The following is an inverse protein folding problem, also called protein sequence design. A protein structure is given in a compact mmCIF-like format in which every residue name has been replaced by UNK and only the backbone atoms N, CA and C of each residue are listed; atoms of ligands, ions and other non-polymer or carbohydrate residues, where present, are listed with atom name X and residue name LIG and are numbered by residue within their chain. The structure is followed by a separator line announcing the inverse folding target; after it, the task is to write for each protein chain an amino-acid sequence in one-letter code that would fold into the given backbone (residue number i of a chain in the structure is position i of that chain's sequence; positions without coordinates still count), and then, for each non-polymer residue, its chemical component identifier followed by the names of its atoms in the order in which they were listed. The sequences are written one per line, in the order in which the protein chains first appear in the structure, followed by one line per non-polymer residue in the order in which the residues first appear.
data_IF_069864189560
#
_entry.id   IF_069864189560
#
_cell.length_a   1.000
_cell.length_b   1.000
_cell.length_c   1.000
_cell.angle_alpha   90.00
_cell.angle_beta   90.00
_cell.angle_gamma   90.00
#
_symmetry.space_group_name_H-M   'P 1'
#
loop_
_entity.id
_entity.type
_entity.pdbx_description
1 polymer ?
#
# COMPACT_ATOMS: atom_id res chain seq x y z
N UNK A 1 -51.72 -5.62 -3.38
CA UNK A 1 -50.96 -5.20 -2.32
C UNK A 1 -49.57 -5.41 -2.30
N UNK A 2 -49.00 -6.77 -2.70
CA UNK A 2 -47.81 -7.14 -2.23
C UNK A 2 -47.05 -6.16 -3.17
N UNK A 3 -46.90 -6.26 -4.56
CA UNK A 3 -45.98 -5.21 -5.22
C UNK A 3 -45.39 -3.58 -4.54
N UNK A 4 -47.10 -2.73 -3.72
CA UNK A 4 -46.73 -1.98 -3.02
C UNK A 4 -45.66 -1.96 -1.99
N UNK A 5 -45.86 -3.04 -0.88
CA UNK A 5 -45.79 -3.36 0.47
C UNK A 5 -44.02 -3.86 -0.15
N UNK A 6 -43.09 -4.36 -1.36
CA UNK A 6 -42.36 -4.66 -1.71
C UNK A 6 -41.43 -3.27 -1.86
N UNK A 7 -42.27 -1.70 -2.73
CA UNK A 7 -41.39 -0.76 -3.37
C UNK A 7 -41.41 -0.02 -1.86
N UNK A 8 -42.12 0.01 -1.08
CA UNK A 8 -42.33 0.51 0.05
C UNK A 8 -41.24 0.19 1.25
N UNK A 9 -41.02 -1.20 1.38
CA UNK A 9 -39.79 -1.68 1.97
C UNK A 9 -38.42 -1.43 1.28
N UNK A 10 -38.31 -1.47 -0.10
CA UNK A 10 -37.36 -1.11 -0.49
C UNK A 10 -37.11 0.08 -0.47
N UNK A 11 -37.24 1.35 -0.72
CA UNK A 11 -37.15 2.10 -0.31
C UNK A 11 -37.00 2.75 0.83
N UNK A 12 -37.81 2.63 1.90
CA UNK A 12 -37.10 2.33 3.48
C UNK A 12 -35.87 1.98 3.64
N UNK A 13 -35.61 0.83 3.06
CA UNK A 13 -34.43 0.28 3.44
C UNK A 13 -32.81 0.86 2.44
N UNK A 14 -33.26 1.67 1.36
CA UNK A 14 -32.34 2.42 0.87
C UNK A 14 -32.06 3.52 1.17
N UNK A 15 -33.02 4.25 1.87
CA UNK A 15 -33.47 5.84 2.32
C UNK A 15 -32.62 5.50 3.87
N UNK A 16 -32.60 3.98 4.75
CA UNK A 16 -31.81 4.03 6.00
C UNK A 16 -30.20 3.58 5.51
N UNK A 17 -30.22 2.58 4.73
CA UNK A 17 -28.58 2.77 4.13
C UNK A 17 -27.64 4.36 4.01
N UNK A 18 -28.58 4.68 2.64
CA UNK A 18 -27.94 6.06 2.33
C UNK A 18 -27.97 7.19 3.56
N UNK A 19 -28.93 7.55 4.25
CA UNK A 19 -28.86 8.95 5.27
C UNK A 19 -28.58 8.47 6.47
N UNK A 20 -28.35 7.21 7.15
CA UNK A 20 -27.72 6.67 8.09
C UNK A 20 -26.85 5.76 8.27
N UNK A 21 -26.57 4.62 7.91
CA UNK A 21 -25.32 3.97 7.54
C UNK A 21 -24.11 4.51 7.01
N UNK A 22 -24.60 5.26 5.77
CA UNK A 22 -22.84 5.38 5.06
C UNK A 22 -22.32 6.87 5.96
N UNK A 23 -23.42 7.23 6.57
CA UNK A 23 -22.55 8.54 7.12
C UNK A 23 -21.78 8.28 8.59
N UNK A 24 -22.41 7.20 9.18
CA UNK A 24 -22.02 6.57 10.03
C UNK A 24 -20.32 5.81 9.84
N UNK A 25 -20.75 5.29 9.06
CA UNK A 25 -19.44 4.55 8.39
C UNK A 25 -18.54 5.49 7.82
N UNK A 26 -18.74 6.58 7.23
CA UNK A 26 -17.85 7.24 7.41
C UNK A 26 -17.26 8.43 8.40
N UNK A 27 -17.58 8.28 9.72
CA UNK A 27 -17.45 8.96 10.73
C UNK A 27 -16.42 7.93 11.28
N UNK A 28 -16.71 6.60 11.79
CA UNK A 28 -15.90 5.38 12.06
C UNK A 28 -14.74 5.25 10.87
N UNK A 29 -14.26 5.39 10.11
CA UNK A 29 -13.29 5.19 9.18
C UNK A 29 -12.37 6.70 9.54
N UNK A 30 -12.94 8.00 9.35
CA UNK A 30 -12.13 9.20 10.05
C UNK A 30 -11.59 9.56 10.91
N UNK A 31 -12.37 8.46 12.03
CA UNK A 31 -11.87 8.26 13.45
C UNK A 31 -10.53 7.58 13.45
N UNK A 32 -11.18 6.43 12.77
CA UNK A 32 -9.71 5.54 12.29
C UNK A 32 -8.54 5.38 11.85
N UNK A 33 -8.75 6.65 11.03
CA UNK A 33 -7.26 7.54 9.91
C UNK A 33 -6.82 8.08 10.86
N UNK A 34 -7.49 8.74 11.94
CA UNK A 34 -6.92 10.38 12.51
C UNK A 34 -5.94 10.06 13.38
N UNK A 35 -5.10 9.13 14.31
CA UNK A 35 -4.05 8.65 14.32
C UNK A 35 -3.72 7.90 13.60
N UNK A 36 -1.84 7.80 13.58
CA UNK A 36 -1.23 6.72 12.90
C UNK A 36 -0.08 6.27 14.44
N UNK A 37 -0.49 6.45 15.42
CA UNK A 37 -0.04 5.94 16.22
C UNK A 37 0.29 3.99 16.47
N UNK A 38 0.95 3.76 16.82
CA UNK A 38 1.08 2.17 16.69
C UNK A 38 -0.22 1.64 17.48
N UNK A 39 0.18 2.51 18.98
CA UNK A 39 -0.47 2.37 20.22
C UNK A 39 -2.64 2.26 19.70
N UNK A 40 -2.36 2.86 19.08
CA UNK A 40 -3.90 3.35 18.52
C UNK A 40 -4.60 2.16 17.75
N UNK A 41 -3.74 1.53 16.74
CA UNK A 41 -3.96 0.18 15.76
C UNK A 41 -4.74 -0.32 16.02
N UNK A 42 -5.20 -0.88 17.02
CA UNK A 42 -6.45 -1.79 17.50
C UNK A 42 -7.90 -1.25 17.56
N UNK A 43 -7.87 0.29 18.23
CA UNK A 43 -9.36 1.11 18.30
C UNK A 43 -9.01 1.35 16.59
N UNK A 44 -7.96 1.76 15.63
CA UNK A 44 -8.18 1.88 14.60
C UNK A 44 -8.99 1.08 13.89
N UNK A 45 -8.52 -0.14 13.99
CA UNK A 45 -9.01 -1.51 13.30
C UNK A 45 -10.68 -1.87 13.70
N UNK A 46 -11.16 -1.61 14.85
CA UNK A 46 -12.61 -1.53 15.68
C UNK A 46 -13.14 -0.49 14.61
N UNK A 47 -12.24 0.68 14.67
CA UNK A 47 -13.37 1.82 13.92
C UNK A 47 -13.38 1.46 12.42
N UNK A 48 -12.67 0.60 12.09
CA UNK A 48 -12.72 0.32 9.92
C UNK A 48 -13.58 -0.88 10.02
N UNK A 49 -13.60 -1.96 10.96
CA UNK A 49 -14.86 -3.17 11.00
C UNK A 49 -16.21 -2.27 11.52
N UNK A 50 -16.22 -1.18 11.97
CA UNK A 50 -17.92 -0.68 12.29
C UNK A 50 -17.88 -0.28 10.71
N UNK A 51 -16.75 0.85 10.48
CA UNK A 51 -17.39 0.79 8.53
C UNK A 51 -17.67 -0.01 7.64
N UNK A 52 -16.97 -1.12 7.98
CA UNK A 52 -17.36 -2.28 6.61
C UNK A 52 -18.44 -3.06 7.22
N UNK A 53 -18.62 -3.00 8.21
CA UNK A 53 -20.61 -3.52 8.97
C UNK A 53 -21.45 -2.52 8.06
N UNK A 54 -21.31 -0.98 8.30
CA UNK A 54 -22.33 -0.09 8.08
C UNK A 54 -22.41 -0.02 6.35
N UNK A 55 -20.86 -0.12 5.94
CA UNK A 55 -21.30 -0.06 4.60
C UNK A 55 -20.30 -0.99 4.14
N UNK A 56 -20.29 -1.74 3.30
CA UNK A 56 -19.41 -3.23 3.08
C UNK A 56 -19.06 -2.75 1.61
N UNK A 57 -19.91 -1.95 0.94
CA UNK A 57 -19.83 -1.84 -0.11
C UNK A 57 -18.33 -0.73 -0.94
N UNK A 58 -17.89 0.39 0.30
CA UNK A 58 -17.35 1.49 -0.02
C UNK A 58 -15.59 0.70 0.58
N UNK A 59 -15.49 0.81 -0.92
CA UNK A 59 -13.29 -0.03 -1.34
C UNK A 59 -12.69 0.77 -0.62
N UNK A 60 -13.06 2.14 0.41
CA UNK A 60 -11.56 2.79 0.72
C UNK A 60 -11.36 2.52 2.02
N UNK A 61 -12.54 1.58 2.31
CA UNK A 61 -12.53 0.55 3.94
C UNK A 61 -12.00 -0.47 3.91
N UNK A 62 -11.60 -1.09 2.81
CA UNK A 62 -11.07 -2.52 2.70
C UNK A 62 -9.38 -2.01 2.93
N UNK A 63 -9.02 -0.53 1.67
CA UNK A 63 -7.83 -0.05 1.63
C UNK A 63 -7.20 0.13 3.23
N UNK A 64 -7.93 0.75 3.47
CA UNK A 64 -7.39 1.28 4.60
C UNK A 64 -7.40 0.83 5.74
N UNK A 65 -8.28 -0.47 6.20
CA UNK A 65 -8.17 -1.75 7.02
C UNK A 65 -6.80 -2.27 6.60
N UNK A 66 -6.74 -2.46 5.40
CA UNK A 66 -5.19 -2.91 4.91
C UNK A 66 -4.02 -2.20 5.76
N UNK A 67 -4.09 -1.07 5.37
CA UNK A 67 -2.84 -0.36 6.11
C UNK A 67 -2.63 -0.33 7.23
N UNK A 68 -3.52 0.05 8.00
CA UNK A 68 -3.51 -0.42 9.12
C UNK A 68 -2.80 -1.03 10.02
N UNK A 69 -3.55 -2.79 9.40
CA UNK A 69 -2.81 -4.40 9.64
C UNK A 69 -1.35 -3.87 9.07
N UNK A 70 -0.91 -3.86 7.84
CA UNK A 70 -0.11 -3.67 7.71
C UNK A 70 1.56 -2.59 8.71
N UNK A 71 0.64 -1.97 8.96
CA UNK A 71 1.36 -0.55 9.88
C UNK A 71 1.71 -1.58 11.25
N UNK A 72 1.15 -2.72 11.78
CA UNK A 72 1.46 -2.91 12.67
C UNK A 72 2.79 -3.99 12.55
N UNK A 73 3.27 -3.84 11.77
CA UNK A 73 4.65 -4.88 11.62
C UNK A 73 5.12 -6.34 12.34
N UNK A 74 6.04 -6.07 13.35
CA UNK A 74 6.66 -6.77 14.17
C UNK A 74 6.37 -5.97 15.46
N UNK A 75 5.88 -4.80 15.93
CA UNK A 75 5.73 -4.39 16.61
C UNK A 75 4.70 -4.62 17.36
N UNK A 76 2.98 -5.24 17.23
CA UNK A 76 2.57 -5.72 18.32
C UNK A 76 3.06 -7.21 19.44
N UNK A 77 3.15 -6.91 20.56
CA UNK A 77 3.53 -7.96 21.25
C UNK A 77 2.17 -8.87 20.81
N UNK A 78 2.92 -10.21 20.51
CA UNK A 78 2.24 -11.46 20.47
C UNK A 78 0.86 -11.90 21.27
N UNK A 79 -0.49 -11.19 21.46
CA UNK A 79 -1.82 -11.32 22.12
C UNK A 79 -2.39 -10.34 21.97
N UNK A 80 -2.07 -8.88 20.81
CA UNK A 80 -3.37 -8.18 20.96
C UNK A 80 -4.13 -7.49 19.57
N UNK A 81 -3.43 -8.36 18.44
CA UNK A 81 -4.63 -7.94 17.16
C UNK A 81 -5.72 -9.33 17.59
N UNK A 82 -6.76 -9.00 18.06
CA UNK A 82 -7.56 -10.07 18.45
C UNK A 82 -7.63 -11.65 17.09
N UNK A 83 -7.41 -11.23 16.10
CA UNK A 83 -7.76 -12.75 15.56
C UNK A 83 -5.85 -12.98 15.23
N UNK A 84 -4.95 -12.57 15.02
CA UNK A 84 -3.56 -12.73 15.06
C UNK A 84 -2.99 -12.81 16.53
N UNK A 85 -3.56 -13.82 17.38
CA UNK A 85 -2.96 -13.59 18.66
C UNK A 85 -1.88 -15.08 18.88
N UNK A 86 -1.61 -15.55 19.97
CA UNK A 86 -0.70 -16.79 20.04
C UNK A 86 -1.90 -18.04 20.64
N UNK A 87 -2.96 -18.04 19.33
CA UNK A 87 -4.04 -19.07 19.74
C UNK A 87 -4.02 -20.27 18.19
N UNK A 88 -3.35 -21.07 18.39
CA UNK A 88 -3.13 -22.64 18.07
C UNK A 88 -2.76 -22.82 16.89
N UNK A 89 -2.79 -21.51 15.99
CA UNK A 89 -2.15 -21.76 14.68
C UNK A 89 -0.64 -21.59 14.73
N UNK A 90 -0.06 -22.79 14.34
CA UNK A 90 1.52 -23.32 13.87
C UNK A 90 1.85 -21.92 12.83
N UNK A 91 1.34 -20.64 13.02
CA UNK A 91 1.49 -19.47 11.98
C UNK A 91 2.49 -18.67 12.52
N UNK A 92 3.28 -17.59 11.67
CA UNK A 92 4.18 -16.71 12.18
C UNK A 92 3.13 -15.81 12.62
N UNK A 93 3.35 -14.37 13.32
CA UNK A 93 2.44 -13.19 13.39
C UNK A 93 2.58 -12.26 11.59
N UNK A 94 3.89 -12.45 11.25
CA UNK A 94 3.62 -12.11 9.96
C UNK A 94 2.65 -12.79 9.11
N UNK A 95 3.05 -13.95 8.96
CA UNK A 95 1.89 -14.76 8.09
C UNK A 95 0.34 -14.83 8.65
N UNK A 96 0.09 -14.75 9.77
CA UNK A 96 -1.33 -14.41 9.83
C UNK A 96 -1.70 -13.13 9.25
N UNK A 97 -1.03 -11.98 9.64
CA UNK A 97 -1.15 -10.61 9.09
C UNK A 97 -1.00 -10.38 7.70
N UNK A 98 -0.30 -11.17 6.93
CA UNK A 98 -1.02 -11.43 5.71
C UNK A 98 -1.74 -12.23 5.22
N UNK A 99 -2.34 -13.23 6.04
CA UNK A 99 -3.25 -13.82 5.78
C UNK A 99 -4.88 -13.19 5.90
N UNK A 100 -4.58 -12.12 7.13
CA UNK A 100 -6.09 -11.15 6.94
C UNK A 100 -6.20 -10.00 6.07
N UNK A 101 -4.87 -9.72 5.45
CA UNK A 101 -4.77 -8.52 5.02
C UNK A 101 -5.07 -9.38 3.60
N UNK A 102 -5.11 -10.44 3.25
CA UNK A 102 -5.63 -10.65 1.95
C UNK A 102 -7.06 -10.81 1.89
N UNK A 103 -7.59 -11.81 2.90
CA UNK A 103 -8.77 -11.80 3.26
C UNK A 103 -9.25 -10.67 3.30
N UNK A 104 -8.95 -9.47 3.90
CA UNK A 104 -9.78 -8.02 3.53
C UNK A 104 -10.03 -7.94 1.98
N UNK A 105 -9.03 -7.87 1.43
CA UNK A 105 -8.72 -7.04 -0.10
C UNK A 105 -9.60 -8.21 -0.95
N UNK A 106 -9.57 -9.18 -0.87
CA UNK A 106 -10.39 -10.20 -1.13
C UNK A 106 -11.76 -10.26 -1.21
N UNK A 107 -12.13 -9.95 0.37
CA UNK A 107 -13.57 -9.90 0.37
C UNK A 107 -13.79 -8.22 -0.55
N UNK A 108 -13.17 -7.38 -0.27
CA UNK A 108 -13.10 -6.03 -1.30
C UNK A 108 -13.66 -6.70 -2.57
N UNK A 109 -12.61 -7.01 -3.21
CA UNK A 109 -13.14 -7.52 -4.58
C UNK A 109 -14.52 -8.13 -4.91
N UNK A 110 -14.97 -9.51 -4.34
CA UNK A 110 -15.91 -9.56 -3.91
C UNK A 110 -16.94 -8.92 -4.04
N UNK A 111 -17.23 -7.65 -3.18
CA UNK A 111 -17.97 -6.46 -3.16
C UNK A 111 -18.19 -5.39 -4.51
N UNK A 112 -16.52 -5.17 -5.29
CA UNK A 112 -16.48 -4.65 -6.31
C UNK A 112 -15.90 -5.62 -7.70
N UNK A 113 -15.78 -6.65 -8.13
CA UNK A 113 -14.67 -7.20 -8.81
C UNK A 113 -14.32 -6.53 -9.75
N UNK A 114 -15.36 -5.75 -10.52
CA UNK A 114 -14.53 -5.11 -11.76
C UNK A 114 -13.99 -3.67 -11.42
N UNK A 115 -13.97 -2.95 -9.82
CA UNK A 115 -12.89 -1.90 -9.84
C UNK A 115 -11.57 -2.60 -9.64
N UNK A 116 -10.81 -1.89 -10.00
CA UNK A 116 -9.44 -1.55 -10.63
C UNK A 116 -8.58 -1.61 -9.37
N UNK A 117 -9.14 -0.64 -8.47
CA UNK A 117 -7.85 -0.44 -7.25
C UNK A 117 -7.87 -2.00 -5.84
N UNK A 118 -9.23 -2.37 -6.30
CA UNK A 118 -9.51 -3.08 -5.52
C UNK A 118 -8.69 -4.60 -5.87
N UNK A 119 -8.52 -4.61 -7.31
CA UNK A 119 -7.58 -5.62 -7.68
C UNK A 119 -6.61 -5.51 -7.74
N UNK A 120 -5.84 -4.11 -7.60
CA UNK A 120 -4.63 -3.87 -7.29
C UNK A 120 -3.76 -4.58 -6.14
N UNK A 121 -5.00 -3.85 -5.21
CA UNK A 121 -4.27 -4.09 -3.93
C UNK A 121 -4.36 -5.61 -3.30
N UNK A 122 -5.33 -6.24 -4.13
CA UNK A 122 -5.71 -7.62 -3.76
C UNK A 122 -4.16 -8.42 -4.64
N UNK A 123 -3.76 -7.62 -5.31
CA UNK A 123 -2.72 -8.77 -6.27
C UNK A 123 -1.49 -8.48 -5.68
N UNK A 124 -1.25 -7.13 -4.62
CA UNK A 124 -0.64 -6.53 -3.74
C UNK A 124 -0.35 -7.93 -2.64
N UNK A 125 -1.33 -7.62 -2.09
CA UNK A 125 -1.39 -8.76 -0.73
C UNK A 125 -1.53 -10.17 -1.54
N UNK A 126 -1.80 -10.31 -2.15
CA UNK A 126 -0.91 -12.05 -2.80
C UNK A 126 0.05 -12.04 -2.95
N UNK A 127 0.82 -10.93 -3.49
CA UNK A 127 2.58 -11.33 -3.32
C UNK A 127 3.07 -11.13 -2.42
N UNK A 128 2.63 -10.61 -1.14
CA UNK A 128 2.68 -10.16 0.32
C UNK A 128 3.12 -11.27 0.75
N UNK A 129 1.43 -11.94 1.16
CA UNK A 129 1.52 -13.45 1.45
C UNK A 129 2.15 -14.22 0.66
N UNK A 130 2.32 -14.91 -0.82
CA UNK A 130 3.24 -15.75 -1.38
C UNK A 130 4.81 -15.70 -1.07
N UNK A 131 5.24 -14.22 -0.98
CA UNK A 131 6.42 -14.28 0.31
C UNK A 131 6.42 -15.18 1.60
N UNK A 132 5.19 -15.34 2.23
CA UNK A 132 5.46 -15.50 3.68
C UNK A 132 5.61 -16.80 3.55
N UNK A 133 4.58 -17.71 2.82
CA UNK A 133 4.12 -18.69 2.77
C UNK A 133 4.89 -19.70 1.69
N UNK A 134 6.04 -18.87 1.02
CA UNK A 134 6.06 -19.32 -0.29
C UNK A 134 5.64 -19.86 -1.20
N UNK A 135 4.39 -19.34 -1.49
CA UNK A 135 3.53 -20.08 -2.47
C UNK A 135 3.16 -19.45 -4.03
N UNK A 136 3.74 -20.45 -4.57
CA UNK A 136 3.81 -20.21 -6.05
C UNK A 136 2.75 -19.35 -7.50
N UNK A 137 1.25 -20.32 -6.49
CA UNK A 137 0.14 -19.85 -7.42
C UNK A 137 -0.04 -18.27 -6.79
N UNK A 138 -0.35 -17.88 -5.22
CA UNK A 138 -0.44 -16.85 -4.83
C UNK A 138 0.48 -15.88 -5.40
N UNK A 139 1.58 -15.87 -5.67
CA UNK A 139 2.88 -15.14 -6.68
C UNK A 139 2.38 -15.08 -8.21
N UNK A 140 1.75 -15.64 -8.89
CA UNK A 140 1.73 -15.69 -10.16
C UNK A 140 0.32 -15.32 -10.02
N UNK A 141 -0.69 -15.42 -9.36
CA UNK A 141 -1.92 -14.67 -8.81
C UNK A 141 -2.06 -13.05 -8.85
N UNK A 142 -1.32 -12.72 -8.02
CA UNK A 142 -0.59 -11.37 -7.84
C UNK A 142 -0.39 -10.68 -9.05
N UNK A 143 0.94 -11.24 -9.40
CA UNK A 143 1.56 -10.45 -10.48
C UNK A 143 0.78 -10.58 -11.94
N UNK A 144 -0.27 -11.54 -11.86
CA UNK A 144 -1.09 -11.40 -13.27
C UNK A 144 -2.18 -9.95 -12.52
N UNK A 145 -2.75 -10.00 -11.49
CA UNK A 145 -3.86 -8.52 -11.20
C UNK A 145 -2.89 -7.43 -11.47
N UNK A 146 -1.75 -7.30 -10.80
CA UNK A 146 -1.27 -6.14 -11.12
C UNK A 146 -1.17 -6.11 -12.67
N UNK A 147 -0.34 -6.59 -13.23
CA UNK A 147 -0.20 -6.34 -14.59
C UNK A 147 -1.09 -6.34 -15.67
N UNK A 148 -2.66 -6.93 -15.27
CA UNK A 148 -3.75 -6.64 -15.73
C UNK A 148 -4.21 -5.51 -15.43
N UNK A 149 -4.48 -5.03 -14.76
CA UNK A 149 -4.68 -3.94 -13.83
C UNK A 149 -4.44 -2.46 -14.02
N UNK A 150 -2.32 -2.45 -14.38
CA UNK A 150 -1.84 -1.56 -15.20
C UNK A 150 -2.23 -1.58 -16.25
N UNK A 151 -1.87 -2.57 -17.26
CA UNK A 151 -2.52 -2.41 -18.64
C UNK A 151 -3.98 -1.46 -18.92
N UNK A 152 -4.93 -1.86 -17.83
CA UNK A 152 -6.15 -1.11 -18.07
C UNK A 152 -6.36 0.53 -17.92
N UNK A 153 -5.26 0.90 -16.77
CA UNK A 153 -5.64 2.11 -16.80
C UNK A 153 -4.14 2.63 -16.44
N UNK A 154 -3.68 2.94 -18.25
CA UNK A 154 -1.83 3.24 -18.64
C UNK A 154 -1.41 4.57 -17.53
N UNK A 155 -2.71 5.19 -17.25
CA UNK A 155 -2.52 6.79 -16.48
C UNK A 155 -2.33 6.82 -14.98
N UNK A 156 -3.01 5.84 -14.52
CA UNK A 156 -2.86 6.10 -13.24
C UNK A 156 -1.51 5.88 -12.90
N UNK A 157 -1.20 6.78 -11.57
CA UNK A 157 -0.05 6.78 -10.86
C UNK A 157 0.56 5.01 -10.38
N UNK A 158 -1.00 4.85 -9.28
CA UNK A 158 -0.96 3.74 -8.72
C UNK A 158 -0.71 2.52 -9.26
N UNK A 159 -1.79 2.16 -10.44
CA UNK A 159 -1.43 0.97 -11.18
C UNK A 159 0.03 0.70 -12.01
N UNK A 160 0.49 1.88 -11.81
CA UNK A 160 2.09 2.09 -12.80
C UNK A 160 3.21 1.42 -11.55
N UNK A 161 2.90 2.15 -10.60
CA UNK A 161 3.77 1.86 -8.76
C UNK A 161 4.35 0.85 -9.19
N UNK A 162 2.83 0.08 -8.58
CA UNK A 162 2.59 -1.38 -8.51
C UNK A 162 3.41 -2.25 -9.20
N UNK A 163 3.19 -2.07 -10.48
CA UNK A 163 3.75 -2.85 -12.06
C UNK A 163 5.62 -3.12 -11.82
N UNK A 164 5.49 -1.43 -11.29
CA UNK A 164 6.97 -0.94 -11.97
C UNK A 164 7.79 -1.58 -10.26
N UNK A 165 7.27 -1.62 -9.17
CA UNK A 165 7.32 -2.33 -7.90
C UNK A 165 7.80 -3.94 -8.15
N UNK A 166 6.88 -4.65 -8.86
CA UNK A 166 6.80 -6.10 -9.33
C UNK A 166 7.76 -6.17 -10.34
N UNK A 167 8.22 -5.18 -11.22
CA UNK A 167 9.30 -5.82 -12.02
C UNK A 167 10.89 -5.84 -11.40
N UNK A 168 10.78 -4.35 -10.15
CA UNK A 168 12.07 -4.64 -9.73
C UNK A 168 11.81 -5.83 -8.84
N UNK A 169 11.07 -6.14 -8.42
CA UNK A 169 11.39 -7.31 -7.41
C UNK A 169 11.27 -8.73 -7.87
N UNK A 170 11.10 -9.09 -9.03
CA UNK A 170 10.65 -10.04 -10.10
C UNK A 170 12.31 -10.06 -11.06
N UNK A 171 12.75 -9.15 -10.64
CA UNK A 171 14.64 -9.26 -11.65
C UNK A 171 14.34 -8.55 -12.62
N UNK A 172 13.36 -7.89 -12.95
CA UNK A 172 13.22 -7.40 -14.12
C UNK A 172 13.50 -5.32 -14.05
N UNK A 173 14.70 -5.11 -13.79
CA UNK A 173 14.92 -3.67 -13.27
C UNK A 173 14.99 -3.05 -14.65
N UNK A 174 15.39 -3.48 -15.79
CA UNK A 174 15.41 -2.84 -17.02
C UNK A 174 14.46 -2.42 -17.88
N UNK A 175 13.19 -3.56 -17.36
CA UNK A 175 11.36 -3.30 -17.72
C UNK A 175 11.21 -2.53 -16.78
N UNK A 176 11.51 -2.07 -15.72
CA UNK A 176 11.16 -1.51 -14.63
C UNK A 176 11.18 0.18 -15.08
N UNK A 177 12.28 0.63 -15.19
CA UNK A 177 13.03 1.69 -16.16
C UNK A 177 12.38 2.33 -17.31
N UNK A 178 11.96 1.23 -18.43
CA UNK A 178 11.70 1.60 -19.57
C UNK A 178 10.14 2.03 -19.41
N UNK A 179 9.26 0.78 -18.31
CA UNK A 179 8.02 1.47 -17.81
C UNK A 179 7.61 2.81 -16.57
N UNK A 180 9.01 3.40 -16.50
CA UNK A 180 8.76 4.34 -16.04
C UNK A 180 8.84 5.63 -16.77
N UNK A 181 10.15 5.76 -17.55
CA UNK A 181 10.01 6.41 -18.66
C UNK A 181 9.02 6.51 -19.76
N UNK A 182 8.37 5.98 -20.21
CA UNK A 182 7.25 5.30 -20.91
C UNK A 182 6.11 6.23 -20.31
N UNK A 183 5.89 6.31 -18.74
CA UNK A 183 4.93 6.84 -17.92
C UNK A 183 5.25 8.50 -17.94
N UNK A 184 6.74 8.74 -17.72
CA UNK A 184 7.08 10.12 -17.37
C UNK A 184 6.65 10.78 -18.95
N UNK A 185 6.97 10.53 -19.70
CA UNK A 185 6.71 10.42 -21.14
C UNK A 185 5.26 10.88 -21.32
N UNK A 186 4.42 10.11 -21.19
CA UNK A 186 2.95 9.86 -21.09
C UNK A 186 2.20 10.97 -20.53
N UNK A 187 2.97 11.40 -19.42
CA UNK A 187 2.74 12.62 -18.59
C UNK A 187 3.11 14.08 -18.58
N UNK A 188 3.89 13.71 -19.46
CA UNK A 188 4.96 15.38 -19.55
C UNK A 188 5.83 15.60 -18.35
N UNK A 189 6.13 14.36 -18.05
CA UNK A 189 6.77 14.67 -16.52
C UNK A 189 6.09 15.67 -15.11
N UNK A 190 4.42 15.54 -15.34
CA UNK A 190 3.81 16.76 -14.63
C UNK A 190 3.21 15.36 -13.03
N UNK A 191 3.11 13.86 -13.25
CA UNK A 191 2.47 12.87 -12.42
C UNK A 191 3.68 12.38 -11.68
N UNK A 192 3.91 12.55 -10.45
CA UNK A 192 4.97 11.89 -9.10
C UNK A 192 5.92 11.91 -9.86
N UNK A 193 7.09 12.97 -10.44
CA UNK A 193 8.13 12.91 -10.79
C UNK A 193 9.41 12.50 -10.01
N UNK A 194 9.29 13.06 -8.32
CA UNK A 194 9.82 12.10 -7.57
C UNK A 194 9.44 10.94 -6.68
N UNK A 195 8.74 10.05 -7.15
CA UNK A 195 8.92 9.10 -6.56
C UNK A 195 8.66 7.95 -7.85
N UNK A 196 8.74 8.89 -8.90
CA UNK A 196 8.93 8.38 -10.38
C UNK A 196 10.78 7.67 -10.62
N UNK A 197 11.51 9.18 -9.98
CA UNK A 197 13.00 8.82 -9.70
C UNK A 197 13.44 8.31 -8.80
N UNK A 198 12.80 7.84 -7.59
CA UNK A 198 13.18 6.86 -6.38
C UNK A 198 13.19 5.45 -6.84
N UNK A 199 12.16 5.07 -7.48
CA UNK A 199 11.39 4.00 -8.02
C UNK A 199 12.86 3.76 -9.10
N UNK A 200 13.16 4.86 -9.97
CA UNK A 200 14.70 3.99 -10.73
C UNK A 200 15.50 4.18 -10.20
N UNK A 201 15.73 4.69 -8.73
CA UNK A 201 16.78 4.30 -8.03
C UNK A 201 17.04 3.09 -7.85
N UNK A 202 16.20 2.08 -7.52
CA UNK A 202 15.55 1.08 -6.65
C UNK A 202 16.00 0.08 -8.08
N UNK A 203 15.28 0.23 -9.47
CA UNK A 203 16.02 -0.29 -10.49
C UNK A 203 17.39 -0.60 -10.85
N UNK A 204 17.62 0.56 -10.61
CA UNK A 204 19.70 1.07 -10.76
C UNK A 204 20.18 0.21 -9.91
N UNK A 205 20.04 0.31 -9.00
CA UNK A 205 20.43 -0.97 -7.79
C UNK A 205 20.33 -1.54 -8.06
N UNK A 206 19.54 -2.39 -8.29
CA UNK A 206 19.14 -3.82 -8.79
C UNK A 206 19.90 -4.30 -9.68
N UNK A 207 20.66 -3.36 -11.05
CA UNK A 207 21.58 -3.59 -11.57
C UNK A 207 22.74 -3.36 -11.35
N UNK A 208 23.14 -3.23 -10.09
CA UNK A 208 24.63 -2.77 -9.94
C UNK A 208 25.00 -1.43 -10.29
N UNK A 209 24.51 -0.83 -10.70
CA UNK A 209 24.21 0.92 -11.50
C UNK A 209 24.34 2.00 -10.28
N UNK A 210 25.44 2.03 -9.20
CA UNK A 210 25.35 2.39 -8.06
C UNK A 210 25.28 4.03 -8.48
N UNK A 211 26.01 4.79 -9.53
CA UNK A 211 26.20 6.26 -9.65
C UNK A 211 24.58 6.53 -9.98
N UNK A 212 23.84 5.97 -11.27
CA UNK A 212 22.72 6.25 -11.28
C UNK A 212 21.48 6.43 -10.22
N UNK A 213 21.59 4.50 -9.38
CA UNK A 213 21.23 5.08 -8.48
C UNK A 213 21.02 6.62 -7.83
N UNK A 214 22.57 6.74 -7.00
CA UNK A 214 22.06 8.37 -6.39
C UNK A 214 22.13 9.18 -7.08
N UNK A 215 22.35 9.18 -8.20
CA UNK A 215 21.80 10.83 -8.89
C UNK A 215 20.35 10.87 -8.86
N UNK A 216 19.52 9.20 -9.03
CA UNK A 216 18.29 9.18 -8.83
C UNK A 216 17.09 9.47 -7.63
N UNK A 217 17.95 9.09 -6.75
CA UNK A 217 17.51 9.46 -5.42
C UNK A 217 17.96 11.06 -4.99
N UNK A 218 19.10 11.58 -5.52
CA UNK A 218 18.80 13.17 -5.19
C UNK A 218 17.66 13.51 -6.09
N UNK A 219 18.31 13.56 -7.20
CA UNK A 219 16.52 14.06 -8.38
C UNK A 219 15.58 13.65 -7.61
N UNK A 220 14.69 12.89 -7.11
CA UNK A 220 13.88 12.47 -6.19
C UNK A 220 13.37 13.74 -4.73
N UNK A 221 14.46 13.44 -4.32
CA UNK A 221 14.64 14.86 -3.05
C UNK A 221 14.25 16.29 -3.67
N UNK A 222 14.83 16.23 -4.90
CA UNK A 222 14.91 17.68 -5.15
C UNK A 222 13.55 18.05 -6.08
N UNK A 223 13.02 16.88 -6.36
CA UNK A 223 11.32 16.88 -6.78
C UNK A 223 10.77 17.13 -5.64
N UNK A 224 11.17 17.03 -4.27
CA UNK A 224 10.03 17.45 -3.41
C UNK A 224 9.43 15.67 -2.86
N UNK A 225 10.24 14.35 -3.02
CA UNK A 225 9.64 13.61 -2.21
C UNK A 225 9.89 13.71 -0.53
N UNK A 226 8.81 12.97 -0.03
CA UNK A 226 8.56 13.65 1.33
C UNK A 226 7.85 11.97 1.66
N UNK A 227 8.42 12.06 3.27
CA UNK A 227 7.55 10.99 4.13
C UNK A 227 8.80 9.82 3.99
N UNK A 228 7.99 8.81 4.28
CA UNK A 228 8.87 7.43 4.57
C UNK A 228 9.41 7.37 3.43
N UNK A 229 9.35 7.55 2.55
CA UNK A 229 9.78 7.26 1.29
C UNK A 229 11.37 8.49 1.36
N UNK A 230 10.95 9.85 1.59
CA UNK A 230 12.43 10.77 1.65
C UNK A 230 13.61 10.17 2.32
N UNK A 231 12.26 9.37 4.05
CA UNK A 231 13.65 8.80 4.88
C UNK A 231 14.26 7.91 4.32
N UNK A 232 13.40 7.32 3.44
CA UNK A 232 14.31 6.13 3.09
C UNK A 232 15.80 6.08 1.90
N UNK A 233 15.27 7.52 1.24
CA UNK A 233 16.39 8.07 0.08
C UNK A 233 17.42 8.52 1.40
N UNK A 234 17.25 9.37 2.26
CA UNK A 234 18.05 9.74 3.11
C UNK A 234 18.62 8.92 3.42
N UNK A 235 18.45 7.95 4.54
CA UNK A 235 19.19 6.42 4.69
C UNK A 235 19.89 5.66 3.81
N UNK A 236 19.09 5.40 2.32
CA UNK A 236 20.59 5.11 1.30
C UNK A 236 21.53 5.94 0.86
N UNK A 237 21.48 7.33 0.93
CA UNK A 237 22.19 8.10 0.56
C UNK A 237 23.44 8.44 1.44
N UNK A 238 23.17 8.33 3.18
CA UNK A 238 24.00 8.40 3.64
C UNK A 238 24.88 7.21 3.77
N UNK A 239 24.35 6.28 3.82
CA UNK A 239 25.00 4.80 3.43
C UNK A 239 25.86 5.02 2.68
N UNK A 240 25.39 5.27 1.33
CA UNK A 240 26.51 5.65 0.04
C UNK A 240 27.58 6.34 0.30
N UNK A 241 27.96 7.22 0.83
CA UNK A 241 28.66 8.62 1.07
C UNK A 241 29.45 8.31 2.31
N UNK A 242 28.79 7.57 3.02
CA UNK A 242 29.67 6.33 4.24
C UNK A 242 30.85 6.04 3.55
N UNK A 243 30.07 4.82 2.47
CA UNK A 243 31.55 3.87 2.16
C UNK A 243 32.42 5.21 0.99
N UNK A 244 31.88 6.00 0.11
CA UNK A 244 32.79 6.79 -0.36
C UNK A 244 33.40 7.71 0.33
N UNK A 245 33.46 7.69 1.68
CA UNK A 245 34.40 8.58 2.08
C UNK A 245 34.18 10.03 2.34
N UNK A 246 32.76 10.49 1.64
CA UNK A 246 31.99 11.95 2.44
C UNK A 246 31.37 11.82 3.26
N UNK A 247 32.50 11.87 4.10
CA UNK A 247 31.63 11.98 5.71
C UNK A 247 30.88 12.94 6.08
N UNK A 248 31.00 14.25 5.56
CA UNK A 248 30.27 15.75 5.26
C UNK A 248 28.70 15.48 5.09
N UNK A 249 28.94 14.49 3.79
CA UNK A 249 27.59 14.55 3.01
C UNK A 249 26.58 13.43 3.90
N UNK A 250 27.29 12.33 4.04
CA UNK A 250 26.45 11.24 5.29
C UNK A 250 26.10 11.58 6.01
N UNK A 251 26.96 12.46 7.27
CA UNK A 251 26.07 13.19 8.01
C UNK A 251 25.26 13.97 7.90
N UNK A 252 24.82 14.58 6.95
CA UNK A 252 23.63 15.67 6.52
C UNK A 252 22.85 14.61 5.66
N UNK A 253 22.78 14.03 5.12
CA UNK A 253 21.98 13.08 5.15
C UNK A 253 21.90 12.14 6.26
N UNK A 254 22.32 11.79 7.26
CA UNK A 254 21.52 10.58 8.53
C UNK A 254 21.17 12.15 9.61
N UNK A 255 21.48 13.52 9.64
CA UNK A 255 20.61 13.86 10.03
C UNK A 255 18.89 14.13 9.49
N UNK A 256 18.68 14.59 8.20
CA UNK A 256 17.57 14.27 7.82
C UNK A 256 16.84 13.00 7.55
N UNK A 257 17.39 12.30 7.73
CA UNK A 257 16.55 10.92 8.10
C UNK A 257 16.13 10.78 9.58
N UNK A 258 17.14 11.41 10.48
CA UNK A 258 17.15 11.26 11.81
C UNK A 258 15.42 12.52 12.42
N UNK A 259 15.69 13.10 11.49
CA UNK A 259 14.47 14.84 11.36
C UNK A 259 12.99 14.13 10.98
N UNK A 260 12.70 12.92 10.07
CA UNK A 260 11.94 12.57 9.59
C UNK A 260 11.20 11.54 9.93
N UNK A 261 12.01 10.83 11.45
CA UNK A 261 11.38 10.06 12.26
C UNK A 261 11.21 10.20 13.47
N UNK A 262 11.18 11.48 13.23
CA UNK A 262 10.12 12.13 14.77
C UNK A 262 8.75 12.28 14.77
N UNK A 263 8.05 11.69 15.34
CA UNK A 263 6.36 12.22 15.22
C UNK A 263 6.15 13.38 15.21
#
# INVERSE_FOLDING_TARGET
MALVTFLIAGVSTLTWLKTWSYPRAAVAAARATQSTLPEDSLANLKGMERALQLAPDVLVYYYYRANILSSLGDQVPVGRSGECGPSGANLSFKECLSREIYSNNLRGVEQRPYDYLSRLILGDSELVLASVTQDADLATGGARHIQETARMIPQSWQARRFSVELLILTGQPNAALRSLEEFLTLTQNKAHPAEAAFLQSKAYRNLGETEDSVRSLELSLELGLSGDLAREAHQILAEFYAASGKADLAADHQKRYDQLGQP
#
